data_IF_406687646415
#
_entry.id   IF_406687646415
#
_cell.length_a   1.000
_cell.length_b   1.000
_cell.length_c   1.000
_cell.angle_alpha   90.00
_cell.angle_beta   90.00
_cell.angle_gamma   90.00
#
_symmetry.space_group_name_H-M   'P 1'
#
loop_
_entity.id
_entity.type
_entity.pdbx_description
1 polymer ?
#
# COMPACT_ATOMS: atom_id res chain seq x y z
N UNK A 1 22.58 -18.68 5.92
CA UNK A 1 22.35 -17.36 4.99
C UNK A 1 21.66 -16.47 5.95
N UNK A 2 22.25 -14.98 5.58
CA UNK A 2 21.79 -13.94 6.30
C UNK A 2 20.15 -13.68 5.38
N UNK A 3 19.25 -13.63 6.21
CA UNK A 3 17.91 -12.69 6.02
C UNK A 3 17.67 -11.65 5.05
N UNK A 4 19.00 -10.59 5.69
CA UNK A 4 19.20 -9.57 4.28
C UNK A 4 19.43 -9.56 3.24
N UNK A 5 20.78 -10.53 2.48
CA UNK A 5 20.58 -10.93 1.60
C UNK A 5 19.70 -11.50 0.78
N UNK A 6 18.81 -12.10 1.59
CA UNK A 6 17.53 -13.15 0.90
C UNK A 6 16.14 -11.69 0.83
N UNK A 7 16.10 -10.69 1.42
CA UNK A 7 15.45 -9.87 1.52
C UNK A 7 15.74 -8.96 0.10
N UNK A 8 17.32 -8.65 0.24
CA UNK A 8 17.79 -8.15 -0.95
C UNK A 8 17.75 -8.53 -2.92
N UNK A 9 17.82 -10.23 -2.55
CA UNK A 9 17.32 -10.48 -4.12
C UNK A 9 15.86 -10.87 -4.30
N UNK A 10 14.95 -10.29 -2.91
CA UNK A 10 13.91 -10.37 -3.38
C UNK A 10 13.12 -9.39 -3.83
N UNK A 11 13.99 -8.22 -3.33
CA UNK A 11 13.33 -6.76 -3.67
C UNK A 11 14.12 -6.59 -5.04
N UNK A 12 15.62 -6.94 -5.26
CA UNK A 12 15.99 -7.06 -7.18
C UNK A 12 15.33 -7.78 -7.72
N UNK A 13 14.55 -8.84 -7.51
CA UNK A 13 13.16 -9.47 -8.60
C UNK A 13 12.15 -8.75 -8.30
N UNK A 14 11.34 -8.19 -7.61
CA UNK A 14 10.51 -7.13 -7.44
C UNK A 14 10.57 -6.26 -8.28
N UNK A 15 12.01 -5.48 -8.62
CA UNK A 15 12.49 -4.08 -9.09
C UNK A 15 12.19 -4.97 -11.03
N UNK A 16 12.62 -6.17 -11.22
CA UNK A 16 12.47 -6.65 -12.41
C UNK A 16 11.09 -7.49 -12.47
N UNK A 17 10.09 -7.32 -12.29
CA UNK A 17 8.42 -7.54 -12.34
C UNK A 17 8.77 -9.72 -12.08
N UNK A 18 9.94 -10.40 -11.61
CA UNK A 18 9.80 -11.24 -11.59
C UNK A 18 9.21 -11.84 -10.44
N UNK A 19 8.01 -11.80 -10.11
CA UNK A 19 6.90 -11.68 -8.91
C UNK A 19 7.17 -13.26 -8.01
N UNK A 20 7.28 -14.04 -8.86
CA UNK A 20 7.61 -15.55 -8.34
C UNK A 20 8.94 -15.63 -7.65
N UNK A 21 9.88 -15.21 -7.99
CA UNK A 21 11.62 -15.24 -7.53
C UNK A 21 11.51 -14.30 -6.17
N UNK A 22 10.75 -13.11 -6.52
CA UNK A 22 10.38 -12.37 -5.21
C UNK A 22 9.75 -12.66 -4.29
N UNK A 23 8.68 -13.21 -4.84
CA UNK A 23 7.58 -13.87 -3.45
C UNK A 23 8.89 -15.03 -3.08
N UNK A 24 9.55 -15.85 -3.29
CA UNK A 24 10.26 -16.90 -3.26
C UNK A 24 11.63 -16.80 -1.86
N UNK A 25 11.89 -15.64 -2.81
CA UNK A 25 13.40 -15.36 -1.55
C UNK A 25 12.57 -14.21 -0.52
N UNK A 26 11.19 -13.49 -0.58
CA UNK A 26 11.16 -13.39 0.69
C UNK A 26 10.68 -13.77 1.96
N UNK A 27 9.54 -14.84 1.03
CA UNK A 27 9.63 -16.48 2.07
C UNK A 27 10.91 -16.87 2.57
N UNK A 28 11.91 -16.69 1.81
CA UNK A 28 12.95 -17.41 2.65
C UNK A 28 13.87 -16.74 3.94
N UNK A 29 13.15 -15.08 3.36
CA UNK A 29 14.12 -13.75 4.52
C UNK A 29 13.18 -14.35 5.61
N UNK A 30 11.80 -14.21 5.32
CA UNK A 30 10.94 -14.17 6.66
C UNK A 30 11.17 -16.04 7.51
N UNK A 31 11.48 -16.98 6.83
CA UNK A 31 11.81 -18.60 7.68
C UNK A 31 13.07 -18.15 8.63
N UNK A 32 13.91 -17.39 8.06
CA UNK A 32 14.95 -17.15 9.12
C UNK A 32 14.69 -15.75 9.92
N UNK A 33 13.72 -14.94 9.56
CA UNK A 33 13.65 -13.44 10.15
C UNK A 33 11.97 -12.73 9.99
N UNK A 34 11.35 -12.95 10.99
CA UNK A 34 10.29 -11.89 10.52
C UNK A 34 10.50 -10.73 10.40
N UNK A 35 10.29 -9.63 9.44
CA UNK A 35 10.53 -8.13 9.50
C UNK A 35 9.53 -7.75 9.01
N UNK A 36 8.97 -6.17 9.30
CA UNK A 36 7.95 -5.28 8.51
C UNK A 36 8.11 -5.14 7.25
N UNK A 37 9.21 -4.50 6.62
CA UNK A 37 9.82 -4.45 5.70
C UNK A 37 9.76 -5.51 4.56
N UNK A 38 9.65 -6.66 4.71
CA UNK A 38 10.21 -8.19 4.58
C UNK A 38 8.38 -8.67 4.26
N UNK A 39 7.78 -8.61 5.06
CA UNK A 39 6.18 -9.01 5.06
C UNK A 39 5.54 -7.76 4.18
N UNK A 40 5.73 -6.51 4.50
CA UNK A 40 5.09 -5.44 3.07
C UNK A 40 5.50 -5.70 1.61
N UNK A 41 6.59 -6.19 1.57
CA UNK A 41 6.83 -6.28 -0.03
C UNK A 41 6.80 -7.21 -0.35
N UNK A 42 6.58 -8.46 0.60
CA UNK A 42 5.63 -10.02 0.19
C UNK A 42 4.35 -9.27 -0.44
N UNK A 43 3.01 -8.66 0.85
CA UNK A 43 2.08 -8.01 0.41
C UNK A 43 2.08 -7.06 -1.07
N UNK A 44 2.91 -6.43 -1.59
CA UNK A 44 3.23 -5.45 -2.25
C UNK A 44 3.52 -6.80 -3.91
N UNK A 45 4.30 -7.98 -3.80
CA UNK A 45 4.11 -8.97 -4.57
C UNK A 45 2.69 -9.25 -4.52
N UNK A 46 2.32 -10.27 -3.45
CA UNK A 46 0.66 -10.73 -3.99
C UNK A 46 -0.43 -9.24 -4.71
N UNK A 47 -0.27 -7.98 -3.79
CA UNK A 47 -0.98 -7.32 -4.77
C UNK A 47 -0.84 -7.04 -6.13
N UNK A 48 0.35 -7.27 -6.65
CA UNK A 48 0.76 -7.60 -8.30
C UNK A 48 0.50 -8.50 -8.79
N UNK A 49 0.31 -9.53 -8.35
CA UNK A 49 -0.69 -10.50 -8.67
C UNK A 49 -1.89 -11.12 -8.35
N UNK A 50 -2.66 -9.73 -8.35
CA UNK A 50 -3.94 -9.89 -7.74
C UNK A 50 -4.51 -10.73 -6.77
N UNK A 51 -3.57 -11.10 -5.88
CA UNK A 51 -3.57 -11.94 -4.76
C UNK A 51 -4.12 -11.24 -3.80
N UNK A 52 -5.43 -10.63 -3.28
CA UNK A 52 -5.65 -9.37 -2.86
C UNK A 52 -5.34 -10.07 -1.46
N UNK A 53 -6.36 -10.96 -1.30
CA UNK A 53 -6.79 -11.64 0.42
C UNK A 53 -5.10 -12.27 0.88
N UNK A 54 -4.05 -12.32 0.21
CA UNK A 54 -2.71 -12.65 0.38
C UNK A 54 -1.98 -11.19 0.94
N UNK A 55 -2.05 -10.13 -0.23
CA UNK A 55 -1.42 -9.08 0.62
C UNK A 55 -2.00 -8.75 1.60
N UNK A 56 -3.22 -8.35 1.61
CA UNK A 56 -3.86 -7.63 3.26
C UNK A 56 -3.78 -8.94 4.43
N UNK A 57 -3.16 -9.72 4.59
CA UNK A 57 -2.74 -10.90 5.86
C UNK A 57 -1.11 -10.30 5.40
N UNK A 58 -0.52 -10.33 4.67
CA UNK A 58 0.99 -9.97 4.52
C UNK A 58 1.36 -8.42 5.10
N UNK A 59 0.51 -7.59 4.90
CA UNK A 59 0.35 -6.16 5.47
C UNK A 59 -0.27 -5.98 7.02
N UNK A 60 -0.86 -6.54 7.24
CA UNK A 60 -1.31 -6.59 8.79
C UNK A 60 -0.16 -7.21 9.61
N UNK A 61 0.75 -8.81 8.90
CA UNK A 61 1.94 -9.03 9.84
C UNK A 61 2.93 -7.97 10.01
N UNK A 62 2.97 -7.55 8.58
CA UNK A 62 3.84 -5.85 9.10
C UNK A 62 3.75 -5.24 9.95
N UNK A 63 2.04 -4.57 9.99
CA UNK A 63 1.70 -3.89 11.02
C UNK A 63 1.67 -4.48 12.63
N UNK A 64 1.42 -5.90 12.57
CA UNK A 64 1.68 -6.38 13.98
C UNK A 64 3.33 -6.12 14.46
N UNK A 65 3.77 -6.97 13.64
CA UNK A 65 5.45 -6.57 14.02
C UNK A 65 6.10 -4.97 14.26
N UNK A 66 5.46 -4.41 13.42
CA UNK A 66 5.74 -2.52 13.72
C UNK A 66 4.29 -2.17 13.60
N UNK A 67 3.91 -1.65 14.59
CA UNK A 67 2.55 -0.51 14.46
C UNK A 67 2.48 0.80 13.69
N UNK A 68 4.04 0.94 13.94
CA UNK A 68 4.46 2.31 13.57
C UNK A 68 5.24 2.49 12.20
N UNK A 69 4.94 1.00 11.56
CA UNK A 69 5.42 0.96 9.84
C UNK A 69 4.20 1.65 9.02
N UNK A 70 4.57 3.06 8.77
CA UNK A 70 3.82 4.09 8.29
C UNK A 70 3.70 3.78 6.78
N UNK A 71 4.43 3.01 6.11
CA UNK A 71 4.35 2.51 4.90
C UNK A 71 3.59 1.16 4.80
N UNK A 72 3.21 0.39 5.62
CA UNK A 72 2.54 -1.13 5.86
C UNK A 72 1.02 -0.50 5.47
N UNK A 73 0.53 0.14 6.41
CA UNK A 73 -0.82 1.19 6.74
C UNK A 73 -0.77 2.05 5.27
N UNK A 74 -0.15 2.56 4.14
CA UNK A 74 -0.34 3.21 3.26
C UNK A 74 -0.38 2.11 2.37
N UNK A 75 0.20 0.95 2.14
CA UNK A 75 0.00 -0.53 1.34
C UNK A 75 -1.25 -1.24 1.33
N UNK A 76 -1.74 -0.91 3.06
CA UNK A 76 -3.05 -1.95 3.16
C UNK A 76 -4.26 -1.08 2.69
N UNK A 77 -4.05 0.38 3.11
CA UNK A 77 -4.21 1.25 2.42
C UNK A 77 -5.17 0.52 1.08
N UNK A 78 -4.14 1.01 -0.22
CA UNK A 78 -4.21 1.18 -1.32
C UNK A 78 -4.93 -0.51 -1.70
N UNK A 79 -4.38 -1.33 -0.99
CA UNK A 79 -5.26 -3.56 -1.43
C UNK A 79 -6.58 -2.88 -1.13
N UNK A 80 -6.71 -2.27 -0.09
CA UNK A 80 -8.45 -2.07 0.26
C UNK A 80 -8.81 -1.38 -0.40
N UNK A 81 -8.28 -0.60 -1.46
CA UNK A 81 -9.33 0.76 -2.45
C UNK A 81 -8.75 -1.00 -3.35
N UNK A 82 -8.45 -1.40 -4.09
CA UNK A 82 -8.58 -2.76 -4.58
C UNK A 82 -9.66 -3.38 -4.60
N UNK A 83 -10.00 -3.28 -3.21
CA UNK A 83 -11.39 -4.40 -2.89
C UNK A 83 -12.58 -3.39 -2.81
N UNK A 84 -12.52 -2.22 -3.24
CA UNK A 84 -13.49 -0.83 -3.01
C UNK A 84 -13.98 -1.49 -1.78
N UNK A 85 -13.11 -1.65 -0.50
CA UNK A 85 -13.26 -1.46 1.05
C UNK A 85 -13.29 0.03 1.66
N UNK A 86 -13.22 1.14 1.03
CA UNK A 86 -13.35 2.53 1.20
C UNK A 86 -13.50 2.64 2.43
N UNK A 87 -14.05 2.36 3.14
CA UNK A 87 -14.02 2.71 4.68
C UNK A 87 -12.93 2.51 5.42
N UNK A 88 -12.09 1.33 5.34
CA UNK A 88 -10.79 0.59 6.40
C UNK A 88 -10.03 1.12 5.61
N UNK A 89 -9.58 1.58 4.03
CA UNK A 89 -8.76 2.41 3.34
C UNK A 89 -8.83 3.52 3.98
N UNK A 90 -9.64 4.19 4.11
CA UNK A 90 -9.42 5.68 4.85
C UNK A 90 -8.97 5.88 6.29
N UNK A 91 -9.59 4.69 6.90
CA UNK A 91 -9.23 4.71 8.33
C UNK A 91 -7.11 4.25 8.38
N UNK A 92 -6.89 3.33 7.28
CA UNK A 92 -5.83 2.96 7.35
C UNK A 92 -4.65 4.20 6.33
N UNK A 93 -4.99 5.31 5.79
CA UNK A 93 -4.30 5.87 4.57
C UNK A 93 -4.09 6.98 6.05
N UNK A 94 -5.12 7.44 6.61
CA UNK A 94 -5.43 8.10 7.77
C UNK A 94 -4.27 7.90 8.84
N UNK A 95 -3.90 6.39 9.41
CA UNK A 95 -3.00 6.16 9.87
C UNK A 95 -2.13 6.25 9.88
N UNK A 96 -1.42 5.88 8.38
CA UNK A 96 -0.19 6.02 7.86
C UNK A 96 0.13 7.64 7.69
N UNK A 97 -0.95 8.27 7.34
CA UNK A 97 -0.39 9.72 7.36
C UNK A 97 0.12 10.26 8.35
N UNK A 98 -0.64 10.25 9.76
CA UNK A 98 -0.21 10.64 11.18
C UNK A 98 0.82 9.57 11.90
N UNK A 99 0.92 8.47 11.28
CA UNK A 99 2.75 8.14 11.44
C UNK A 99 3.87 9.06 10.44
N UNK A 100 3.55 10.45 9.34
CA UNK A 100 4.38 10.58 9.13
C UNK A 100 4.95 9.99 7.78
N UNK A 101 4.49 9.57 7.10
CA UNK A 101 4.46 8.77 5.92
C UNK A 101 4.37 9.85 4.68
N UNK A 102 5.07 9.92 3.82
CA UNK A 102 4.90 11.54 2.59
C UNK A 102 4.96 10.98 1.51
N UNK A 103 4.10 10.42 0.87
CA UNK A 103 3.74 9.91 -0.64
C UNK A 103 3.01 10.71 -1.06
N UNK A 104 3.20 11.99 -2.28
CA UNK A 104 2.19 12.82 -3.22
C UNK A 104 0.60 12.55 -3.50
N UNK A 105 0.55 11.16 -3.71
CA UNK A 105 -0.51 9.98 -3.77
C UNK A 105 -1.53 10.01 -2.66
N UNK A 106 -0.87 10.08 -1.23
CA UNK A 106 -1.56 9.84 0.09
C UNK A 106 -2.93 10.66 0.43
N UNK A 107 -2.35 12.18 0.39
CA UNK A 107 -3.61 12.82 0.31
C UNK A 107 -4.55 12.52 -1.13
N UNK A 108 -4.05 11.97 -2.14
CA UNK A 108 -5.34 12.06 -3.14
C UNK A 108 -6.06 10.44 -2.63
N UNK A 109 -5.46 9.51 -2.69
CA UNK A 109 -6.47 8.37 -2.05
C UNK A 109 -7.00 8.81 -0.97
N UNK A 110 -7.04 9.83 -0.05
CA UNK A 110 -7.70 10.20 0.79
C UNK A 110 -9.32 10.67 0.78
N UNK A 111 -8.79 11.62 -0.19
CA UNK A 111 -9.75 12.33 -0.59
C UNK A 111 -10.73 11.55 -1.67
N UNK A 112 -9.99 10.84 -2.61
CA UNK A 112 -10.62 9.24 -3.10
C UNK A 112 -11.47 8.23 -2.30
N UNK A 113 -11.14 8.25 -1.41
CA UNK A 113 -11.37 7.29 -0.57
C UNK A 113 -13.35 8.06 0.23
N UNK A 114 -13.11 9.16 0.35
CA UNK A 114 -14.01 10.33 1.02
C UNK A 114 -14.73 10.61 0.11
N UNK A 115 -14.91 10.97 -1.22
CA UNK A 115 -15.46 10.50 -2.54
C UNK A 115 -16.46 9.32 -2.64
N UNK A 116 -15.49 8.48 -2.60
CA UNK A 116 -16.57 7.15 -3.10
C UNK A 116 -17.12 6.88 -1.80
N UNK A 117 -16.84 7.05 -1.03
CA UNK A 117 -18.18 7.04 0.49
C UNK A 117 -19.01 8.12 0.36
N UNK A 118 -19.06 9.12 -0.60
CA UNK A 118 -20.66 10.10 -0.41
C UNK A 118 -19.88 11.21 0.07
N UNK A 119 -18.83 11.52 0.58
CA UNK A 119 -18.58 12.57 1.34
C UNK A 119 -18.47 13.89 0.38
N UNK A 120 -19.14 15.21 1.12
CA UNK A 120 -18.85 16.41 -0.20
C UNK A 120 -16.92 16.83 0.24
N UNK A 121 -16.78 16.68 -0.80
CA UNK A 121 -14.86 17.26 0.16
C UNK A 121 -14.89 18.49 -1.18
N UNK A 122 -16.09 19.01 -2.01
CA UNK A 122 -15.48 20.08 -2.77
C UNK A 122 -14.44 21.33 -2.33
N UNK A 123 -14.95 21.84 -1.14
CA UNK A 123 -14.17 23.32 -0.38
C UNK A 123 -12.86 22.80 -0.22
N UNK A 124 -12.92 21.73 0.57
CA UNK A 124 -11.36 21.29 1.19
C UNK A 124 -10.50 21.10 0.49
N UNK A 125 -10.72 20.45 -0.65
CA UNK A 125 -9.73 20.15 -1.98
C UNK A 125 -10.22 21.44 -2.76
N UNK A 126 -10.19 22.78 -2.67
CA UNK A 126 -9.82 23.84 -3.07
C UNK A 126 -8.63 24.20 -2.37
N UNK A 127 -8.78 23.60 -1.28
CA UNK A 127 -7.33 24.29 -0.51
C UNK A 127 -5.91 23.52 -0.42
N UNK A 128 -6.19 22.25 -0.95
CA UNK A 128 -5.33 21.29 -1.59
C UNK A 128 -4.35 21.65 -2.43
N UNK A 129 -2.92 21.39 -2.88
CA UNK A 129 -2.16 21.82 -3.92
C UNK A 129 -2.82 20.91 -5.33
N UNK A 130 -2.00 22.07 -6.13
CA UNK A 130 -2.19 21.52 -7.43
C UNK A 130 -2.09 20.22 -7.31
N UNK A 131 -0.97 19.61 -7.19
CA UNK A 131 -0.35 18.43 -7.79
C UNK A 131 -1.25 17.22 -6.87
N UNK A 132 -1.84 17.69 -5.79
CA UNK A 132 -2.71 16.38 -4.90
C UNK A 132 -3.90 16.60 -5.79
N UNK A 133 -4.74 17.77 -6.55
CA UNK A 133 -5.92 17.97 -7.26
C UNK A 133 -5.60 17.23 -8.65
N UNK A 134 -4.87 17.28 -8.75
CA UNK A 134 -3.62 16.89 -10.34
C UNK A 134 -4.19 15.03 -10.37
N UNK A 135 -3.35 14.66 -8.91
CA UNK A 135 -3.09 13.21 -8.73
C UNK A 135 -4.69 12.64 -8.78
N UNK A 136 -5.69 13.27 -7.96
CA UNK A 136 -7.12 12.92 -8.02
C UNK A 136 -7.70 12.55 -9.10
N UNK A 137 -7.62 13.08 -9.96
CA UNK A 137 -8.45 13.32 -11.20
C UNK A 137 -8.19 12.15 -12.20
N UNK A 138 -6.62 11.44 -11.80
CA UNK A 138 -5.90 10.70 -12.83
C UNK A 138 -6.41 9.84 -12.00
N UNK A 139 -6.55 9.08 -10.65
CA UNK A 139 -7.04 8.42 -9.89
C UNK A 139 -8.91 8.25 -10.57
N UNK A 140 -9.47 9.20 -10.28
CA UNK A 140 -10.82 9.14 -10.63
C UNK A 140 -11.09 9.05 -12.12
N UNK A 141 -10.47 8.64 -13.04
CA UNK A 141 -10.43 8.68 -14.53
C UNK A 141 -10.33 6.83 -14.67
N UNK A 142 -9.12 6.83 -13.73
CA UNK A 142 -8.64 5.46 -14.19
C UNK A 142 -9.58 4.45 -13.50
N UNK A 143 -10.13 4.74 -12.42
CA UNK A 143 -11.42 3.77 -11.39
C UNK A 143 -13.26 4.27 -12.62
N UNK A 144 -13.45 5.12 -13.33
CA UNK A 144 -13.89 5.14 -14.33
C UNK A 144 -13.89 4.15 -15.19
N UNK A 145 -12.70 3.98 -16.09
CA UNK A 145 -12.33 2.73 -16.87
C UNK A 145 -11.52 1.74 -16.69
N UNK A 146 -11.80 0.73 -16.09
CA UNK A 146 -11.57 -0.08 -15.17
C UNK A 146 -10.73 -1.54 -16.79
#
# INVERSE_FOLDING_TARGET
>A
MDYRKLFEKGYEYSQKDDLEKAEEFYIKSLEIKETPETWNNLGNVYRRKGLLGKAMEAYKRAIEIDPNYALAYFNFGCALIDMERYGEALMSLEKSKRLGFSDPRLPALIYFCRIKLGENVKEKLKEESEDVRKILREILEEAENP
#
